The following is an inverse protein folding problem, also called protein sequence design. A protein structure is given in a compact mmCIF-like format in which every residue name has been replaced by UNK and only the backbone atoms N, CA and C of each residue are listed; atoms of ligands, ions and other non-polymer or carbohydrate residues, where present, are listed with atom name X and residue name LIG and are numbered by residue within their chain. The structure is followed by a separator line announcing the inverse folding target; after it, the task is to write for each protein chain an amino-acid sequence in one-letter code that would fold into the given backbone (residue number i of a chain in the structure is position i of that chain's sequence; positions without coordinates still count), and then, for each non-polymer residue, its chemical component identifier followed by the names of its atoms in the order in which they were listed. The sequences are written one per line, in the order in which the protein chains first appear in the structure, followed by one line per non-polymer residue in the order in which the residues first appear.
data_IF_931189924603
#
_entry.id   IF_931189924603
#
_cell.length_a   1.000
_cell.length_b   1.000
_cell.length_c   1.000
_cell.angle_alpha   90.00
_cell.angle_beta   90.00
_cell.angle_gamma   90.00
#
_symmetry.space_group_name_H-M   'P 1'
#
loop_
_entity.id
_entity.type
_entity.pdbx_description
1 polymer ?
#
# COMPACT_ATOMS: atom_id res chain seq x y z
N UNK A 1 -11.53 17.65 71.15
CA UNK A 1 -11.62 17.21 70.12
C UNK A 1 -11.67 17.63 68.58
N UNK A 2 -10.43 17.75 67.98
CA UNK A 2 -10.00 18.06 66.85
C UNK A 2 -10.03 16.99 65.61
N UNK A 3 -11.11 17.25 64.44
CA UNK A 3 -10.89 16.56 63.97
C UNK A 3 -10.17 17.15 62.55
N UNK A 4 -9.36 16.02 62.12
CA UNK A 4 -8.33 16.31 60.88
C UNK A 4 -8.88 15.88 59.79
N UNK A 5 -9.22 16.78 58.61
CA UNK A 5 -9.76 16.03 57.32
C UNK A 5 -8.40 16.22 56.51
N UNK A 6 -8.51 14.59 56.17
CA UNK A 6 -7.26 14.45 55.41
C UNK A 6 -7.58 14.58 53.99
N UNK A 7 -7.36 15.30 53.21
CA UNK A 7 -7.45 15.78 51.88
C UNK A 7 -6.51 14.79 50.91
N UNK A 8 -7.21 14.00 50.52
CA UNK A 8 -6.35 12.93 49.13
C UNK A 8 -6.84 13.67 48.33
N UNK A 9 -5.21 13.87 47.38
CA UNK A 9 -4.69 14.81 46.16
C UNK A 9 -5.56 13.57 44.98
N UNK A 10 -6.48 13.65 44.38
CA UNK A 10 -6.95 12.96 42.80
C UNK A 10 -5.43 13.44 41.96
N UNK A 11 -4.71 12.23 41.44
CA UNK A 11 -3.88 12.23 40.65
C UNK A 11 -4.25 12.14 39.25
N UNK A 12 -4.95 12.97 38.27
CA UNK A 12 -5.48 12.96 37.11
C UNK A 12 -4.06 12.29 36.58
N UNK A 13 -4.16 11.23 35.97
CA UNK A 13 -3.44 10.58 35.15
C UNK A 13 -3.87 10.97 33.70
N UNK A 14 -2.80 12.06 32.79
CA UNK A 14 -3.01 12.70 31.63
C UNK A 14 -2.69 10.87 30.54
N UNK A 15 -3.54 10.87 29.69
CA UNK A 15 -2.97 9.76 29.10
C UNK A 15 -2.62 10.22 27.91
N UNK A 16 -1.60 10.73 27.74
CA UNK A 16 -0.73 11.03 26.29
C UNK A 16 -1.49 10.04 25.07
N UNK A 17 -2.51 10.16 24.57
CA UNK A 17 -2.65 9.20 23.06
C UNK A 17 -1.42 10.18 22.09
N UNK A 18 -0.68 9.08 21.62
CA UNK A 18 0.40 9.02 20.90
C UNK A 18 -0.22 9.19 19.74
N UNK A 19 -0.77 10.33 19.04
CA UNK A 19 -1.46 10.22 17.78
C UNK A 19 -0.40 9.93 16.68
N UNK A 20 -0.38 8.47 16.15
CA UNK A 20 0.34 8.21 14.70
C UNK A 20 0.21 9.82 13.82
N UNK A 21 0.93 10.39 13.21
CA UNK A 21 0.88 11.56 12.15
C UNK A 21 0.32 10.80 11.15
N UNK A 22 -1.08 10.64 10.87
CA UNK A 22 -2.06 10.32 9.76
C UNK A 22 -0.97 11.05 8.51
N UNK A 23 -1.04 10.17 7.45
CA UNK A 23 -0.14 10.46 6.25
C UNK A 23 -1.27 11.42 5.33
N UNK A 24 -0.78 12.21 4.27
CA UNK A 24 -1.91 13.08 3.54
C UNK A 24 -3.17 12.27 3.52
N UNK A 25 -4.02 13.54 3.81
CA UNK A 25 -5.39 13.49 3.16
C UNK A 25 -5.74 13.01 2.30
N UNK A 26 -6.40 12.21 1.89
CA UNK A 26 -6.45 11.40 0.41
C UNK A 26 -8.13 10.68 0.63
N UNK A 27 -8.68 10.26 -0.56
CA UNK A 27 -9.77 9.41 -0.76
C UNK A 27 -9.63 8.41 -2.04
N UNK A 28 -10.01 7.27 -1.80
CA UNK A 28 -9.75 6.21 -2.55
C UNK A 28 -10.35 7.08 -4.23
N UNK A 29 -11.21 7.65 -4.46
CA UNK A 29 -11.94 8.49 -5.61
C UNK A 29 -10.54 9.10 -6.09
N UNK A 30 -9.28 9.34 -5.34
CA UNK A 30 -8.28 10.12 -5.81
C UNK A 30 -7.37 8.99 -6.72
N UNK A 31 -7.72 7.80 -6.52
CA UNK A 31 -6.87 6.37 -7.37
C UNK A 31 -7.88 6.03 -8.42
N UNK A 32 -8.92 7.03 -8.80
CA UNK A 32 -9.92 6.17 -10.25
C UNK A 32 -9.06 5.91 -11.19
N UNK A 33 -8.02 6.49 -11.35
CA UNK A 33 -7.11 6.63 -12.65
C UNK A 33 -6.49 5.44 -12.71
N UNK A 34 -6.02 4.44 -11.64
CA UNK A 34 -5.33 3.02 -11.82
C UNK A 34 -6.00 2.09 -12.20
N UNK A 35 -7.84 2.27 -12.02
CA UNK A 35 -8.41 0.96 -13.04
C UNK A 35 -8.31 0.79 -14.08
N UNK A 36 -8.17 -0.44 -14.14
CA UNK A 36 -7.91 -1.29 -15.40
C UNK A 36 -6.80 -1.90 -15.65
N UNK A 37 -6.64 -2.83 -16.65
CA UNK A 37 -5.55 -3.83 -16.79
C UNK A 37 -4.49 -3.36 -17.24
N UNK A 38 -3.60 -3.94 -16.66
CA UNK A 38 -1.75 -2.77 -17.19
C UNK A 38 -0.88 -4.36 -17.32
N UNK A 39 0.10 -3.87 -18.23
CA UNK A 39 0.85 -5.20 -18.67
C UNK A 39 2.78 -4.55 -19.18
N UNK A 40 3.38 -5.55 -19.21
CA UNK A 40 4.73 -5.02 -19.18
C UNK A 40 5.54 -6.06 -18.92
N UNK A 41 6.32 -6.60 -20.21
CA UNK A 41 7.50 -7.64 -20.21
C UNK A 41 8.71 -7.32 -19.33
N UNK A 42 8.60 -8.53 -18.23
CA UNK A 42 9.63 -8.32 -17.29
C UNK A 42 11.09 -9.61 -17.50
N UNK A 43 11.98 -9.00 -18.42
CA UNK A 43 12.71 -10.21 -18.76
C UNK A 43 12.27 -11.16 -18.86
N UNK A 44 12.45 -12.29 -19.01
CA UNK A 44 11.64 -13.72 -19.82
C UNK A 44 10.04 -13.69 -19.41
N UNK A 45 9.73 -13.01 -18.58
CA UNK A 45 8.53 -12.86 -17.86
C UNK A 45 7.92 -11.62 -18.25
N UNK A 46 5.89 -11.88 -17.89
CA UNK A 46 5.30 -10.72 -18.20
C UNK A 46 4.89 -10.57 -16.56
N UNK A 47 4.74 -9.35 -16.35
CA UNK A 47 4.16 -8.35 -14.85
C UNK A 47 2.67 -8.48 -15.74
N UNK A 48 1.35 -8.48 -14.84
CA UNK A 48 0.35 -8.09 -15.56
C UNK A 48 -1.11 -7.55 -14.03
N UNK A 49 -1.07 -6.21 -13.63
CA UNK A 49 -2.14 -6.06 -13.17
C UNK A 49 -3.27 -5.68 -13.33
N UNK A 50 -4.40 -5.94 -12.42
CA UNK A 50 -5.91 -6.02 -12.59
C UNK A 50 -6.17 -5.29 -11.49
N UNK A 51 -6.98 -3.73 -11.94
CA UNK A 51 -7.39 -2.59 -10.70
C UNK A 51 -8.70 -2.70 -10.73
N UNK A 52 -9.32 -3.02 -9.97
CA UNK A 52 -10.89 -2.85 -9.81
C UNK A 52 -11.25 -1.32 -9.94
N UNK A 53 -12.57 -1.06 -10.46
CA UNK A 53 -12.72 0.31 -10.03
C UNK A 53 -12.83 0.58 -8.78
N UNK A 54 -12.69 1.97 -8.61
CA UNK A 54 -12.46 2.43 -6.86
C UNK A 54 -13.81 2.88 -6.17
N UNK A 55 -14.30 2.04 -5.67
CA UNK A 55 -15.54 1.96 -4.98
C UNK A 55 -15.76 1.99 -3.27
N UNK A 56 -16.51 2.65 -2.64
CA UNK A 56 -16.98 2.57 -0.91
C UNK A 56 -15.61 2.47 -0.34
N UNK A 57 -14.64 3.66 -0.24
CA UNK A 57 -13.34 3.73 0.21
C UNK A 57 -12.47 2.22 -0.26
N UNK A 58 -12.45 1.68 -0.86
CA UNK A 58 -11.17 0.77 -1.66
C UNK A 58 -11.22 0.67 -3.09
N UNK A 59 -10.16 0.12 -3.41
CA UNK A 59 -9.79 -0.64 -4.93
C UNK A 59 -8.72 -1.86 -4.77
N UNK A 60 -8.31 -2.48 -5.32
CA UNK A 60 -7.88 -3.74 -5.14
C UNK A 60 -7.22 -3.91 -6.57
N UNK A 61 -5.82 -4.65 -6.38
CA UNK A 61 -5.42 -5.70 -8.02
C UNK A 61 -5.24 -6.43 -7.34
N UNK A 62 -5.29 -7.82 -8.68
CA UNK A 62 -4.81 -9.14 -8.53
C UNK A 62 -4.02 -8.70 -9.31
N UNK A 63 -2.38 -9.27 -9.18
CA UNK A 63 -1.52 -9.02 -9.76
C UNK A 63 -0.86 -10.46 -9.96
N UNK A 64 -0.34 -11.22 -11.15
CA UNK A 64 0.22 -12.61 -11.47
C UNK A 64 1.81 -11.89 -12.84
N UNK A 65 2.77 -12.79 -12.07
CA UNK A 65 4.03 -13.11 -13.06
C UNK A 65 3.68 -14.07 -13.98
N UNK A 66 3.75 -14.23 -15.32
CA UNK A 66 4.08 -15.42 -15.69
C UNK A 66 5.41 -15.42 -16.46
N UNK A 67 5.89 -16.46 -16.95
CA UNK A 67 7.30 -16.68 -17.46
C UNK A 67 7.16 -18.23 -18.50
N UNK A 68 7.63 -18.44 -19.25
CA UNK A 68 7.83 -20.14 -19.95
C UNK A 68 7.27 -20.99 -19.02
N UNK A 69 7.52 -21.16 -17.92
CA UNK A 69 7.17 -22.46 -17.18
C UNK A 69 5.65 -22.14 -16.42
N UNK A 70 5.12 -21.00 -16.93
CA UNK A 70 3.68 -20.95 -15.93
C UNK A 70 3.77 -19.75 -15.27
N UNK A 71 2.86 -19.73 -14.02
CA UNK A 71 2.48 -18.49 -13.38
C UNK A 71 3.94 -18.96 -12.26
N UNK A 72 4.74 -17.61 -12.04
CA UNK A 72 5.49 -17.77 -10.68
C UNK A 72 5.27 -16.56 -9.69
N UNK A 73 4.35 -16.02 -9.46
CA UNK A 73 3.76 -15.01 -8.35
C UNK A 73 2.44 -14.68 -8.79
N UNK A 74 1.45 -14.91 -7.58
CA UNK A 74 0.43 -13.96 -7.49
C UNK A 74 0.66 -12.75 -6.60
N UNK A 75 -0.33 -11.71 -6.43
CA UNK A 75 -0.19 -10.70 -5.52
C UNK A 75 -1.44 -10.24 -5.78
N UNK A 76 -1.93 -10.05 -4.10
CA UNK A 76 -3.65 -9.09 -3.88
C UNK A 76 -2.57 -7.67 -3.47
N UNK A 77 -3.15 -6.36 -3.96
CA UNK A 77 -3.24 -5.11 -3.38
C UNK A 77 -4.24 -4.79 -3.09
N UNK A 78 -4.74 -4.62 -1.72
CA UNK A 78 -5.74 -3.61 -1.04
C UNK A 78 -5.29 -2.32 -0.80
N UNK A 79 -5.99 -0.93 -1.18
CA UNK A 79 -5.80 0.43 -0.63
C UNK A 79 -7.60 0.71 -0.30
N UNK A 80 -7.16 1.08 1.28
CA UNK A 80 -8.69 1.57 2.00
C UNK A 80 -8.65 2.75 2.60
N UNK A 81 -9.37 3.15 2.74
CA UNK A 81 -9.48 5.11 3.18
C UNK A 81 -9.26 4.35 5.03
N UNK A 82 -8.74 4.68 5.62
CA UNK A 82 -8.43 4.82 7.07
C UNK A 82 -7.88 5.97 7.66
N UNK A 83 -8.69 6.50 8.34
CA UNK A 83 -8.23 7.89 9.38
C UNK A 83 -8.19 9.11 8.37
N UNK A 84 -8.75 9.06 7.68
CA UNK A 84 -8.91 10.33 6.63
C UNK A 84 -7.31 10.11 5.66
N UNK A 85 -6.94 8.91 5.43
CA UNK A 85 -5.84 9.21 4.68
C UNK A 85 -6.04 7.56 4.04
N UNK A 86 -5.10 6.96 3.60
CA UNK A 86 -5.53 5.49 2.73
C UNK A 86 -3.87 4.60 3.34
N UNK A 87 -4.32 3.29 3.32
CA UNK A 87 -3.51 2.45 3.82
C UNK A 87 -3.59 1.26 2.58
N UNK A 88 -2.58 0.91 2.27
CA UNK A 88 -1.98 -0.25 1.78
C UNK A 88 -1.69 -1.61 2.31
N UNK A 89 -2.26 -2.64 1.80
CA UNK A 89 -1.81 -4.04 2.36
C UNK A 89 -1.40 -4.53 1.13
N UNK A 90 -0.20 -5.54 1.07
CA UNK A 90 0.35 -6.45 -0.16
C UNK A 90 0.73 -7.84 0.40
N UNK A 91 -0.28 -8.58 -0.57
CA UNK A 91 0.23 -10.24 -0.28
C UNK A 91 0.42 -11.53 -1.32
N UNK A 92 1.71 -11.67 -1.21
CA UNK A 92 2.58 -12.61 -2.30
C UNK A 92 2.21 -13.78 -1.96
N UNK A 93 1.98 -14.40 -2.77
CA UNK A 93 1.78 -16.07 -3.44
C UNK A 93 2.95 -16.87 -4.18
N UNK A 94 3.77 -17.73 -4.10
CA UNK A 94 4.29 -18.56 -5.00
C UNK A 94 2.97 -19.19 -5.95
N UNK A 95 3.47 -20.06 -7.26
CA UNK A 95 2.61 -20.86 -7.65
C UNK A 95 1.85 -21.67 -6.68
N UNK A 96 0.37 -22.11 -7.16
CA UNK A 96 -0.35 -23.24 -6.06
C UNK A 96 -0.73 -22.30 -4.75
N UNK A 97 -0.95 -20.86 -4.72
CA UNK A 97 -1.38 -20.24 -3.61
C UNK A 97 -0.72 -20.30 -2.31
N UNK A 98 0.50 -20.71 -2.55
CA UNK A 98 1.54 -20.91 -1.52
C UNK A 98 1.88 -19.37 -0.24
N UNK A 99 1.79 -18.97 0.34
CA UNK A 99 2.22 -17.83 0.80
C UNK A 99 3.37 -17.41 1.00
N UNK A 100 3.80 -16.66 0.86
CA UNK A 100 5.35 -15.95 0.70
C UNK A 100 5.69 -15.48 2.24
N UNK A 101 4.63 -14.76 2.94
CA UNK A 101 4.86 -14.36 4.20
C UNK A 101 3.44 -14.90 4.83
N UNK A 102 3.42 -14.76 5.85
CA UNK A 102 2.57 -15.30 7.01
C UNK A 102 1.35 -14.49 7.23
N UNK A 103 1.51 -12.88 6.81
CA UNK A 103 1.01 -11.96 7.01
C UNK A 103 0.97 -10.93 6.17
N UNK A 104 -0.28 -10.54 5.56
CA UNK A 104 -0.03 -8.88 4.25
C UNK A 104 0.93 -7.80 5.21
N UNK A 105 1.92 -7.25 4.27
CA UNK A 105 2.69 -6.14 4.26
C UNK A 105 1.81 -4.98 4.72
N UNK A 106 1.94 -3.91 5.62
CA UNK A 106 1.42 -2.80 5.37
C UNK A 106 2.53 -1.73 4.65
N UNK A 107 1.75 -0.35 4.62
CA UNK A 107 2.07 0.71 4.10
C UNK A 107 1.23 1.50 3.95
N UNK A 108 1.70 3.05 4.52
CA UNK A 108 1.14 4.16 4.68
C UNK A 108 1.29 5.28 3.76
N UNK A 109 0.31 5.87 3.51
CA UNK A 109 0.72 7.01 2.52
C UNK A 109 1.50 7.76 2.90
N UNK A 110 2.30 8.23 1.91
CA UNK A 110 3.21 9.25 2.29
C UNK A 110 3.36 10.65 1.00
N UNK A 111 3.06 10.37 -0.08
CA UNK A 111 2.74 11.19 -1.31
C UNK A 111 1.60 11.08 -1.94
N UNK A 112 0.73 12.04 -2.40
CA UNK A 112 -0.39 11.71 -3.37
C UNK A 112 -0.52 13.11 -4.11
N UNK A 113 -0.42 13.10 -5.58
CA UNK A 113 -0.49 14.08 -6.50
C UNK A 113 -1.43 14.21 -8.01
N UNK A 114 -1.58 14.53 -8.63
CA UNK A 114 -2.35 14.33 -10.03
C UNK A 114 -1.86 13.51 -10.31
N UNK A 115 -2.54 11.57 -10.50
CA UNK A 115 -2.17 10.81 -11.04
C UNK A 115 -0.97 10.47 -10.46
N UNK A 116 -0.54 10.47 -9.24
CA UNK A 116 0.46 9.50 -8.99
C UNK A 116 -0.08 9.14 -7.15
N UNK A 117 0.36 8.37 -6.99
CA UNK A 117 0.90 8.35 -5.24
C UNK A 117 1.73 7.34 -4.58
N UNK A 118 2.20 7.44 -3.47
CA UNK A 118 3.51 6.94 -2.87
C UNK A 118 3.08 6.54 -1.61
N UNK A 119 3.45 5.02 -1.45
CA UNK A 119 3.44 4.70 -0.08
C UNK A 119 4.50 4.24 0.37
N UNK A 120 4.91 4.15 2.04
CA UNK A 120 6.12 3.29 2.51
C UNK A 120 5.31 2.01 3.65
N UNK A 121 6.62 1.63 3.73
CA UNK A 121 6.27 0.40 4.62
C UNK A 121 6.48 1.00 6.02
N UNK A 122 5.32 0.11 6.49
CA UNK A 122 4.82 0.09 8.12
C UNK A 122 5.36 -1.24 8.70
N UNK A 123 5.65 -2.39 7.88
CA UNK A 123 5.65 -3.74 8.31
C UNK A 123 6.59 -3.87 7.89
N UNK A 124 7.69 -4.96 7.95
CA UNK A 124 8.42 -6.13 7.14
C UNK A 124 7.76 -6.69 5.76
N UNK A 125 8.45 -6.76 4.96
CA UNK A 125 8.12 -7.22 3.61
C UNK A 125 9.02 -7.10 2.44
N UNK A 126 8.48 -7.70 0.98
CA UNK A 126 9.76 -6.73 -0.27
C UNK A 126 10.16 -5.85 -0.82
N UNK A 127 8.74 -4.73 0.00
CA UNK A 127 9.30 -3.40 -0.27
C UNK A 127 9.62 -2.47 1.18
N UNK A 128 9.98 -1.12 0.74
CA UNK A 128 10.10 -0.51 1.21
C UNK A 128 9.62 0.51 0.62
N UNK A 129 9.35 1.13 -0.04
CA UNK A 129 8.34 1.97 -0.53
C UNK A 129 7.59 1.12 -1.91
N UNK A 130 6.34 1.53 -2.36
CA UNK A 130 5.65 1.67 -3.56
C UNK A 130 4.74 2.98 -4.38
N UNK A 131 5.35 3.04 -5.45
CA UNK A 131 5.29 4.56 -6.23
C UNK A 131 4.08 3.74 -7.35
N UNK A 132 3.42 4.21 -7.89
CA UNK A 132 2.70 4.85 -9.09
C UNK A 132 2.27 5.70 -9.49
N UNK A 133 2.10 5.98 -11.07
CA UNK A 133 1.52 7.41 -11.39
C UNK A 133 1.38 6.98 -12.94
N UNK A 134 0.26 8.14 -13.83
CA UNK A 134 0.50 7.47 -15.11
C UNK A 134 1.15 8.41 -16.00
N UNK A 135 1.69 8.26 -16.84
CA UNK A 135 2.71 9.00 -17.82
C UNK A 135 1.97 9.73 -18.87
N UNK A 136 2.61 10.95 -18.82
CA UNK A 136 1.45 11.89 -20.40
C UNK A 136 1.63 11.29 -21.58
N UNK A 137 2.25 10.11 -21.10
CA UNK A 137 1.84 9.16 -22.81
C UNK A 137 0.92 7.86 -21.92
N UNK A 138 0.19 8.04 -21.61
CA UNK A 138 -0.67 6.79 -20.99
C UNK A 138 0.40 5.88 -20.30
N UNK A 139 1.40 5.83 -19.91
CA UNK A 139 2.46 4.35 -19.14
C UNK A 139 1.72 4.73 -17.65
N UNK A 140 1.36 3.43 -16.73
CA UNK A 140 1.18 3.19 -15.95
C UNK A 140 2.95 2.68 -15.39
N UNK A 141 3.54 3.92 -14.43
CA UNK A 141 4.79 3.67 -14.05
C UNK A 141 4.60 2.74 -12.01
N UNK A 142 5.10 2.08 -11.95
CA UNK A 142 5.77 1.29 -11.07
C UNK A 142 6.79 1.80 -10.59
N UNK A 143 7.27 1.83 -9.30
CA UNK A 143 8.44 2.38 -8.62
C UNK A 143 8.57 2.19 -7.17
N UNK A 144 9.11 0.59 -7.58
CA UNK A 144 9.36 -0.22 -5.83
C UNK A 144 10.76 -0.17 -5.85
N UNK A 145 10.77 0.25 -4.65
CA UNK A 145 11.87 0.72 -3.50
C UNK A 145 11.82 -1.06 -2.79
N UNK A 146 13.43 -1.08 -2.58
CA UNK A 146 13.49 -2.41 -2.12
C UNK A 146 14.45 -2.38 -0.68
N UNK A 147 14.47 -3.50 0.06
CA UNK A 147 15.79 -3.46 0.95
C UNK A 147 16.57 -3.62 0.42
N UNK A 148 18.38 -2.73 1.14
CA UNK A 148 19.63 -2.33 0.24
C UNK A 148 19.12 -1.19 -0.46
N UNK A 149 18.01 -0.29 -0.96
CA UNK A 149 18.10 0.87 -1.44
C UNK A 149 17.75 0.81 -2.29
N UNK A 150 18.01 -0.33 -3.34
CA UNK A 150 17.44 -0.47 -4.84
C UNK A 150 16.56 0.12 -5.26
N UNK A 151 15.66 0.75 -6.62
CA UNK A 151 14.18 0.98 -7.04
C UNK A 151 14.13 -0.02 -8.37
N UNK A 152 13.43 -0.92 -8.22
CA UNK A 152 12.60 -0.99 -9.58
C UNK A 152 12.01 -0.21 -10.08
N UNK A 153 11.79 -0.12 -11.40
CA UNK A 153 11.24 0.78 -12.12
C UNK A 153 10.59 0.19 -13.25
N UNK A 154 8.90 0.24 -13.60
CA UNK A 154 8.19 -0.28 -14.35
C UNK A 154 7.69 0.55 -15.23
N UNK A 155 7.55 0.25 -16.69
CA UNK A 155 6.51 0.97 -17.48
C UNK A 155 5.26 0.07 -17.99
N UNK A 156 3.88 -0.15 -17.56
CA UNK A 156 3.11 -1.04 -18.17
C UNK A 156 2.24 -0.08 -19.40
N UNK A 157 1.55 -0.65 -20.06
CA UNK A 157 0.85 -0.24 -21.20
C UNK A 157 -0.46 -0.93 -20.69
N UNK A 158 -1.63 -0.05 -20.78
CA UNK A 158 -2.86 -0.69 -21.07
C UNK A 158 -3.33 -1.58 -21.96
N UNK A 159 -3.89 -3.19 -21.62
CA UNK A 159 -4.27 -4.08 -22.20
C UNK A 159 -5.77 -3.86 -22.91
#
# INVERSE_FOLDING_TARGET
MRLHRLFTPLALALVASTAFAAGPTAKIADLAWMTGTWSAPLGPNTLEENWTTATNGNIASMVRMTGPSGVSMWEVITIEEKEGSLMMNIQQWDAGFKPRSPEAQKMELVEIGDKRVKFKAITEGPMTTLGYSLGADGSFNIEAGQPGGSVAKLALKRK
#
